data_IF_242281561672
#
_entry.id   IF_242281561672
#
_cell.length_a   1.000
_cell.length_b   1.000
_cell.length_c   1.000
_cell.angle_alpha   90.00
_cell.angle_beta   90.00
_cell.angle_gamma   90.00
#
_symmetry.space_group_name_H-M   'P 1'
#
loop_
_entity.id
_entity.type
_entity.pdbx_description
1 polymer ?
#
# COMPACT_ATOMS: atom_id res chain seq x y z
N UNK A 1 5.92 -0.11 24.88
CA UNK A 1 4.96 0.75 24.17
C UNK A 1 4.89 0.15 22.79
N UNK A 2 4.16 -0.28 21.89
CA UNK A 2 3.88 -0.70 20.46
C UNK A 2 3.82 0.17 19.32
N UNK A 3 4.68 0.77 18.49
CA UNK A 3 4.34 2.20 17.59
C UNK A 3 4.47 1.59 16.19
N UNK A 4 3.40 1.38 15.24
CA UNK A 4 3.49 0.88 13.97
C UNK A 4 3.74 1.99 12.76
N UNK A 5 3.92 2.17 11.48
CA UNK A 5 3.82 2.71 11.05
C UNK A 5 3.11 2.25 9.69
N UNK A 6 1.97 2.82 8.92
CA UNK A 6 0.91 2.04 7.83
C UNK A 6 1.47 2.73 6.28
N UNK A 7 1.93 2.22 5.61
CA UNK A 7 1.83 2.76 4.05
C UNK A 7 0.25 2.35 3.59
N UNK A 8 -0.01 3.44 3.18
CA UNK A 8 -1.82 3.75 2.62
C UNK A 8 -1.22 3.86 1.15
N UNK A 9 -2.19 3.33 0.22
CA UNK A 9 -2.20 3.28 -1.25
C UNK A 9 -3.38 2.61 -1.48
N UNK A 10 -3.89 3.45 -2.85
CA UNK A 10 -5.23 3.10 -3.31
C UNK A 10 -5.68 2.30 -4.06
N UNK A 11 -4.80 1.78 -5.29
CA UNK A 11 -4.81 0.58 -5.99
C UNK A 11 -5.49 -0.67 -6.26
N UNK A 12 -5.11 -0.95 -4.93
CA UNK A 12 -5.03 -2.39 -4.11
C UNK A 12 -6.17 -2.74 -3.01
N UNK A 13 -6.79 -1.58 -2.74
CA UNK A 13 -7.88 -1.76 -2.29
C UNK A 13 -9.43 -2.13 -3.01
N UNK A 14 -10.00 -2.85 -1.60
CA UNK A 14 -11.08 -3.55 -2.47
C UNK A 14 -12.31 -2.81 -3.04
N UNK A 15 -12.94 -2.94 -4.20
CA UNK A 15 -14.05 -2.40 -4.91
C UNK A 15 -12.86 -1.34 -5.62
N UNK A 16 -11.89 -1.23 -5.39
CA UNK A 16 -11.02 -0.18 -6.59
C UNK A 16 -10.28 -1.05 -7.81
N UNK A 17 -10.77 -0.70 -8.94
CA UNK A 17 -10.56 -1.59 -10.29
C UNK A 17 -10.53 -1.01 -11.78
N UNK A 18 -10.24 0.61 -11.23
CA UNK A 18 -10.35 1.12 -12.42
C UNK A 18 -9.27 2.55 -11.85
N UNK A 19 -7.97 2.75 -12.89
CA UNK A 19 -7.28 3.71 -12.51
C UNK A 19 -7.54 4.95 -12.70
N UNK A 20 -7.91 5.12 -14.13
CA UNK A 20 -8.57 6.59 -14.50
C UNK A 20 -9.26 6.80 -13.61
N UNK A 21 -10.72 6.10 -13.01
CA UNK A 21 -11.55 6.84 -12.48
C UNK A 21 -12.06 6.74 -10.95
N UNK A 22 -10.80 6.03 -10.29
CA UNK A 22 -10.38 5.27 -8.86
C UNK A 22 -8.93 6.14 -8.37
N UNK A 23 -8.37 5.68 -8.76
CA UNK A 23 -6.65 6.20 -8.48
C UNK A 23 -6.35 7.18 -8.94
N UNK A 24 -6.98 8.40 -9.99
CA UNK A 24 -6.34 9.66 -10.70
C UNK A 24 -7.14 10.38 -10.45
N UNK A 25 -6.87 12.15 -10.74
CA UNK A 25 -6.98 13.45 -10.32
C UNK A 25 -6.32 14.00 -11.23
N UNK A 26 -6.38 15.86 -11.33
CA UNK A 26 -5.76 15.99 -12.03
C UNK A 26 -5.26 17.36 -10.80
N UNK A 27 -3.85 17.42 -11.13
CA UNK A 27 -3.33 17.97 -9.66
C UNK A 27 -3.55 19.65 -10.41
N UNK A 28 -2.96 19.76 -11.57
CA UNK A 28 -2.82 21.06 -12.36
C UNK A 28 -2.39 21.19 -13.99
N UNK A 29 -2.22 21.84 -14.86
CA UNK A 29 -2.15 22.02 -16.16
C UNK A 29 -1.06 21.11 -16.65
N UNK A 30 0.18 21.04 -15.91
CA UNK A 30 0.92 20.07 -16.20
C UNK A 30 0.72 18.41 -16.42
N UNK A 31 -0.73 18.27 -15.49
CA UNK A 31 -1.02 16.52 -15.42
C UNK A 31 -1.78 16.62 -16.89
N UNK A 32 -2.07 17.49 -17.56
CA UNK A 32 -3.24 17.05 -19.04
C UNK A 32 -2.50 16.42 -20.32
N UNK A 33 -1.65 16.06 -19.81
CA UNK A 33 -0.55 14.95 -21.16
C UNK A 33 -0.26 13.87 -20.83
N UNK A 34 -0.70 13.51 -19.22
CA UNK A 34 -0.03 12.38 -18.09
C UNK A 34 -1.48 11.66 -17.89
N UNK A 35 -2.48 12.16 -17.27
CA UNK A 35 -3.30 12.20 -16.56
C UNK A 35 -4.74 12.23 -17.09
N UNK A 36 -5.68 11.81 -17.99
CA UNK A 36 -6.98 11.32 -18.40
C UNK A 36 -8.29 11.58 -17.66
N UNK A 37 -8.07 11.93 -16.52
CA UNK A 37 -8.96 11.73 -15.50
C UNK A 37 -9.63 12.86 -15.04
N UNK A 38 -10.34 13.44 -15.64
CA UNK A 38 -11.16 14.81 -14.66
C UNK A 38 -11.40 14.34 -13.27
N UNK A 39 -11.46 14.92 -12.52
CA UNK A 39 -12.09 14.79 -10.98
C UNK A 39 -13.39 13.80 -11.17
N UNK A 40 -13.24 12.42 -11.29
CA UNK A 40 -14.12 11.33 -11.25
C UNK A 40 -14.92 11.37 -9.62
N UNK A 41 -16.06 11.03 -9.65
CA UNK A 41 -16.87 10.99 -8.31
C UNK A 41 -16.71 9.67 -7.70
N UNK A 42 -16.29 8.79 -8.63
CA UNK A 42 -15.35 7.07 -8.10
C UNK A 42 -14.39 7.34 -7.29
N UNK A 43 -13.42 8.38 -7.96
CA UNK A 43 -11.93 8.60 -6.41
C UNK A 43 -12.50 8.88 -5.50
N UNK A 44 -13.28 9.86 -5.02
CA UNK A 44 -14.04 10.19 -3.64
C UNK A 44 -14.19 8.90 -3.04
N UNK A 45 -15.19 7.78 -3.43
CA UNK A 45 -15.47 6.68 -3.53
C UNK A 45 -14.34 6.04 -2.98
N UNK A 46 -13.44 5.72 -4.18
CA UNK A 46 -12.25 4.87 -3.65
C UNK A 46 -11.40 5.22 -2.20
N UNK A 47 -11.00 6.62 -2.11
CA UNK A 47 -10.80 7.72 -1.12
C UNK A 47 -11.06 6.84 0.27
N UNK A 48 -13.02 6.93 0.05
CA UNK A 48 -13.23 6.41 1.56
C UNK A 48 -13.42 4.80 1.57
N UNK A 49 -13.57 3.93 0.52
CA UNK A 49 -13.03 2.51 0.73
C UNK A 49 -11.89 2.38 1.48
N UNK A 50 -10.52 2.99 0.87
CA UNK A 50 -9.30 3.02 1.59
C UNK A 50 -9.41 3.50 2.47
N UNK A 51 -9.69 4.62 3.03
CA UNK A 51 -9.69 4.93 4.63
C UNK A 51 -10.62 4.02 5.66
N UNK A 52 -11.59 3.45 5.28
CA UNK A 52 -11.97 2.54 5.71
C UNK A 52 -11.39 1.23 6.12
N UNK A 53 -10.62 0.55 5.44
CA UNK A 53 -9.51 -0.21 5.43
C UNK A 53 -8.46 0.42 6.61
N UNK A 54 -8.28 1.56 6.29
CA UNK A 54 -6.95 2.06 7.24
C UNK A 54 -7.84 1.90 9.10
N UNK A 55 -8.91 2.11 9.02
CA UNK A 55 -9.50 2.65 10.56
C UNK A 55 -9.68 1.06 10.49
N UNK A 56 -9.95 -0.11 9.80
CA UNK A 56 -10.25 -1.38 10.31
C UNK A 56 -8.66 -1.73 10.63
N UNK A 57 -7.68 -1.77 10.10
CA UNK A 57 -6.30 -1.67 10.50
C UNK A 57 -5.99 -1.11 11.77
N UNK A 58 -6.33 0.19 11.85
CA UNK A 58 -6.18 0.52 13.23
C UNK A 58 -6.84 -0.26 14.43
N UNK A 59 -7.97 -0.21 14.32
CA UNK A 59 -9.13 -0.84 14.97
C UNK A 59 -8.23 -2.14 15.71
N UNK A 60 -7.86 -3.13 14.71
CA UNK A 60 -6.62 -4.34 14.99
C UNK A 60 -6.03 -4.30 15.45
N UNK A 61 -5.11 -3.17 14.91
CA UNK A 61 -3.84 -2.76 16.06
C UNK A 61 -3.99 -2.21 17.08
N UNK A 62 -5.07 -1.54 17.66
CA UNK A 62 -5.68 -1.16 19.25
C UNK A 62 -6.02 -2.44 19.90
N UNK A 63 -6.44 -3.46 19.38
CA UNK A 63 -7.09 -4.28 19.61
C UNK A 63 -5.68 -5.58 20.24
N UNK A 64 -4.64 -5.60 19.47
CA UNK A 64 -3.45 -5.86 20.17
C UNK A 64 -2.37 -5.23 20.75
N UNK A 65 -2.96 -3.86 21.29
CA UNK A 65 -2.24 -3.34 22.26
C UNK A 65 -1.02 -2.17 21.98
N UNK A 66 -1.15 -1.94 20.39
CA UNK A 66 -0.63 -1.05 19.41
C UNK A 66 -1.35 0.96 20.56
N UNK A 67 -0.12 1.29 20.70
CA UNK A 67 -0.34 2.32 21.30
C UNK A 67 0.01 3.35 20.71
N UNK A 68 0.59 3.45 19.59
CA UNK A 68 0.71 4.77 18.67
C UNK A 68 0.59 4.75 16.72
N UNK A 69 0.28 4.96 16.52
CA UNK A 69 -0.12 4.39 15.00
C UNK A 69 0.41 5.58 13.73
N UNK A 70 1.27 5.83 13.28
CA UNK A 70 1.10 6.77 11.62
C UNK A 70 1.05 5.99 10.47
N UNK A 71 0.39 6.98 9.94
CA UNK A 71 -0.23 6.24 8.59
C UNK A 71 0.34 7.59 7.58
N UNK A 72 1.40 7.24 6.29
CA UNK A 72 1.55 7.81 5.28
C UNK A 72 0.50 7.42 4.04
N UNK A 73 -0.16 8.27 3.72
CA UNK A 73 -1.20 8.64 2.32
C UNK A 73 0.14 8.79 1.36
N UNK A 74 0.50 7.42 0.48
CA UNK A 74 1.21 6.96 -0.45
C UNK A 74 0.66 7.08 -1.78
N UNK A 75 -0.54 7.98 -1.74
CA UNK A 75 -0.92 7.66 -3.43
C UNK A 75 -0.80 9.40 -3.65
N UNK A 76 -0.12 9.36 -4.85
CA UNK A 76 -0.24 10.78 -5.04
C UNK A 76 0.17 11.78 -4.05
N UNK A 77 0.68 13.32 -5.06
CA UNK A 77 0.30 14.52 -3.87
C UNK A 77 -1.06 14.80 -3.86
N UNK A 78 -1.13 15.89 -2.77
CA UNK A 78 -2.69 16.30 -2.08
C UNK A 78 -3.67 16.13 -3.52
N UNK A 79 -4.71 15.66 -3.20
CA UNK A 79 -5.40 15.39 -2.32
C UNK A 79 -5.48 13.76 -1.62
N UNK A 80 -4.69 13.10 -2.22
CA UNK A 80 -3.57 11.89 -1.43
C UNK A 80 -5.12 10.75 -1.61
N UNK A 81 -5.46 9.62 -1.10
CA UNK A 81 -5.78 8.18 -1.28
C UNK A 81 -6.83 8.35 0.08
N UNK A 82 -6.33 9.02 0.74
CA UNK A 82 -7.37 9.05 2.22
C UNK A 82 -8.46 9.89 2.29
N UNK A 83 -9.14 9.80 3.05
CA UNK A 83 -9.84 10.91 3.49
C UNK A 83 -10.06 10.95 4.81
N UNK A 84 -9.89 12.37 5.12
CA UNK A 84 -9.04 12.87 6.43
C UNK A 84 -10.44 13.32 7.21
N UNK A 85 -11.72 13.01 6.49
CA UNK A 85 -12.81 13.32 7.41
C UNK A 85 -13.41 12.12 8.24
N UNK A 86 -12.86 10.83 8.00
CA UNK A 86 -13.25 9.37 8.10
C UNK A 86 -12.01 8.78 8.82
N UNK A 87 -11.15 9.53 8.89
CA UNK A 87 -9.74 9.01 9.38
C UNK A 87 -10.08 8.82 11.06
N UNK A 88 -9.65 7.46 11.94
CA UNK A 88 -10.08 6.98 12.67
C UNK A 88 -9.44 7.71 13.76
N UNK A 89 -9.71 8.22 14.63
CA UNK A 89 -9.17 9.65 15.42
C UNK A 89 -8.00 9.39 16.61
N UNK A 90 -7.11 7.64 16.78
CA UNK A 90 -6.05 7.30 16.98
C UNK A 90 -5.45 7.63 15.80
N UNK A 91 -5.33 7.52 14.68
CA UNK A 91 -4.50 7.54 13.92
C UNK A 91 -3.99 8.85 13.31
N UNK A 92 -2.65 8.87 13.44
CA UNK A 92 -2.02 10.00 13.13
C UNK A 92 -1.17 10.30 11.71
N UNK A 93 -1.94 10.83 10.77
CA UNK A 93 -1.89 11.11 9.67
C UNK A 93 -0.88 11.42 9.21
N UNK A 94 0.50 11.53 8.20
CA UNK A 94 1.65 12.33 7.75
C UNK A 94 1.08 13.06 6.06
N UNK A 95 0.35 14.19 6.12
CA UNK A 95 0.21 14.50 5.18
C UNK A 95 1.80 15.46 4.76
N UNK A 96 1.26 15.81 3.21
CA UNK A 96 2.35 16.91 2.33
C UNK A 96 3.58 15.95 2.16
N UNK A 97 3.54 14.80 1.76
CA UNK A 97 4.73 13.92 1.93
C UNK A 97 4.75 13.57 0.13
N UNK A 98 3.47 13.49 -0.66
CA UNK A 98 3.55 12.78 -2.22
C UNK A 98 4.14 11.73 -2.54
N UNK A 99 3.95 11.47 -3.56
CA UNK A 99 5.24 10.18 -3.78
C UNK A 99 6.60 10.01 -3.09
N UNK A 100 7.12 10.71 -2.98
CA UNK A 100 8.50 10.70 -2.31
C UNK A 100 8.98 10.10 -1.53
N UNK A 101 7.76 9.53 -0.61
CA UNK A 101 8.08 9.06 0.87
C UNK A 101 8.36 7.04 0.82
N UNK A 102 8.30 6.64 1.58
CA UNK A 102 7.59 6.79 3.16
C UNK A 102 8.92 8.10 3.39
N UNK A 103 8.11 9.05 4.52
CA UNK A 103 8.49 10.18 5.80
C UNK A 103 7.99 10.05 6.26
N UNK A 104 9.44 10.44 7.62
CA UNK A 104 8.98 10.16 8.81
C UNK A 104 9.18 8.63 9.57
N UNK A 105 9.41 8.11 8.89
CA UNK A 105 9.74 6.92 9.52
C UNK A 105 11.47 6.99 9.91
N UNK A 106 11.74 5.96 11.33
CA UNK A 106 12.92 5.79 11.70
C UNK A 106 12.89 4.16 12.66
N UNK A 107 14.17 3.79 13.19
CA UNK A 107 14.37 2.76 13.61
C UNK A 107 13.14 2.72 14.99
N UNK A 108 13.12 3.78 15.33
CA UNK A 108 12.01 3.67 17.07
C UNK A 108 10.29 3.25 16.57
N UNK A 109 9.97 2.51 15.29
CA UNK A 109 9.50 1.63 14.89
C UNK A 109 9.37 0.36 15.02
N UNK A 110 8.20 -0.54 15.59
CA UNK A 110 8.03 -1.59 15.92
C UNK A 110 8.02 -2.90 14.84
N UNK A 111 7.07 -2.40 13.75
CA UNK A 111 6.56 -2.94 12.54
C UNK A 111 5.64 -1.55 11.48
N UNK A 112 6.44 -1.97 10.11
CA UNK A 112 5.35 -1.69 8.90
C UNK A 112 4.60 -2.44 7.85
N UNK A 113 3.42 -1.93 7.86
CA UNK A 113 2.54 -1.69 7.16
C UNK A 113 2.26 -1.56 5.42
N UNK A 114 1.61 -2.13 5.00
CA UNK A 114 1.38 -2.25 3.72
C UNK A 114 -0.16 -2.19 3.31
N UNK A 115 -0.64 -0.96 3.36
CA UNK A 115 -2.40 -1.15 3.03
C UNK A 115 -2.90 -0.90 1.77
N UNK A 116 -3.83 -1.36 1.24
CA UNK A 116 -4.18 -1.30 -0.18
C UNK A 116 -2.86 -1.44 -1.47
N UNK A 117 -2.15 -2.00 -1.31
CA UNK A 117 -0.95 -2.10 -2.26
C UNK A 117 -0.88 -2.73 -3.36
N UNK A 118 -0.46 -2.47 -4.84
CA UNK A 118 -0.42 -3.25 -5.90
C UNK A 118 0.70 -3.59 -6.17
N UNK A 119 0.95 -4.42 -7.28
CA UNK A 119 2.42 -4.97 -7.64
C UNK A 119 2.93 -3.70 -8.41
N UNK A 120 3.72 -4.41 -9.12
CA UNK A 120 4.44 -3.56 -9.96
C UNK A 120 4.74 -3.30 -11.37
N UNK A 121 4.88 -2.53 -11.82
CA UNK A 121 4.80 -2.49 -13.69
C UNK A 121 5.70 -3.84 -14.29
N UNK A 122 4.83 -4.52 -15.24
CA UNK A 122 5.54 -5.69 -16.40
C UNK A 122 4.95 -6.82 -14.93
N UNK A 123 4.47 -6.68 -14.52
CA UNK A 123 4.14 -8.17 -13.44
C UNK A 123 2.73 -8.93 -13.83
N UNK A 124 3.10 -9.90 -14.07
CA UNK A 124 1.80 -10.80 -14.50
C UNK A 124 0.51 -11.01 -14.02
N UNK A 125 -0.68 -10.84 -14.53
CA UNK A 125 -2.06 -10.86 -13.70
C UNK A 125 -1.88 -10.37 -12.24
N UNK A 126 -1.78 -8.51 -12.99
CA UNK A 126 -1.62 -7.56 -11.69
C UNK A 126 -2.41 -6.53 -12.35
N UNK A 127 -3.50 -6.11 -11.80
CA UNK A 127 -4.56 -4.94 -11.92
C UNK A 127 -3.72 -3.39 -11.65
N UNK A 128 -4.01 -2.92 -12.81
CA UNK A 128 -3.20 -1.50 -12.03
C UNK A 128 -1.72 -1.20 -12.07
N UNK A 129 -1.00 -2.17 -12.50
CA UNK A 129 0.15 -2.69 -12.60
C UNK A 129 1.08 -1.75 -12.39
N UNK A 130 1.71 -0.40 -11.76
CA UNK A 130 2.58 0.10 -11.79
C UNK A 130 3.88 0.87 -11.10
N UNK A 131 5.09 1.93 -11.83
CA UNK A 131 5.76 2.21 -10.73
C UNK A 131 5.94 3.48 -11.02
N UNK A 132 6.32 4.12 -9.85
CA UNK A 132 6.61 5.73 -9.82
C UNK A 132 8.09 5.78 -9.93
N UNK A 133 8.65 4.98 -9.95
CA UNK A 133 10.30 4.69 -9.49
C UNK A 133 11.14 3.72 -10.60
N UNK A 134 11.01 4.16 -11.89
CA UNK A 134 11.91 3.25 -12.86
C UNK A 134 13.49 3.50 -12.85
N UNK A 135 13.89 2.08 -12.76
CA UNK A 135 15.34 2.25 -12.61
C UNK A 135 16.43 1.76 -12.09
N UNK A 136 15.56 1.49 -10.89
CA UNK A 136 16.24 0.59 -9.96
C UNK A 136 15.79 -0.82 -10.18
N UNK A 137 17.02 -1.95 -9.87
CA UNK A 137 16.89 -3.45 -9.89
C UNK A 137 17.16 -4.27 -8.59
N UNK A 138 17.11 -5.23 -8.56
CA UNK A 138 17.17 -6.40 -7.73
C UNK A 138 17.72 -7.90 -8.44
N UNK A 139 18.80 -8.17 -7.88
CA UNK A 139 18.94 -9.78 -8.65
C UNK A 139 18.38 -9.61 -9.97
N UNK A 140 18.50 -8.43 -10.95
CA UNK A 140 18.45 -8.27 -12.51
C UNK A 140 16.74 -8.23 -12.80
N UNK A 141 15.98 -8.25 -12.20
CA UNK A 141 14.25 -7.25 -12.11
C UNK A 141 14.08 -6.46 -11.44
N UNK A 142 13.13 -5.48 -12.09
CA UNK A 142 13.15 -4.54 -11.97
C UNK A 142 11.99 -4.09 -10.26
N UNK A 143 12.52 -3.20 -9.43
CA UNK A 143 11.98 -3.15 -7.91
C UNK A 143 10.96 -1.90 -8.50
N UNK A 144 9.12 -2.93 -7.52
CA UNK A 144 8.56 -1.65 -7.69
C UNK A 144 8.68 -1.50 -6.30
N UNK A 145 7.72 -0.43 -5.97
CA UNK A 145 6.98 0.18 -4.59
C UNK A 145 7.30 -0.11 -3.37
N UNK A 146 6.61 -1.85 -3.46
CA UNK A 146 6.84 -2.69 -2.54
C UNK A 146 8.20 -3.19 -2.41
N UNK A 147 8.94 -3.31 -3.23
CA UNK A 147 10.53 -3.53 -2.62
C UNK A 147 11.47 -2.32 -2.33
N UNK A 148 11.23 -0.92 -2.84
CA UNK A 148 11.40 -0.23 -2.30
C UNK A 148 11.52 0.23 -0.57
N UNK A 149 10.13 -0.24 -0.51
CA UNK A 149 9.95 -0.46 1.12
C UNK A 149 10.45 -1.17 2.14
N UNK A 150 10.62 -2.54 1.27
CA UNK A 150 11.40 -3.33 1.46
C UNK A 150 12.73 -2.96 2.06
N UNK A 151 13.25 -2.18 0.99
CA UNK A 151 14.87 -1.73 1.32
C UNK A 151 15.05 -0.82 2.34
N UNK A 152 13.99 0.20 2.58
CA UNK A 152 13.58 1.41 3.48
C UNK A 152 13.72 0.38 5.01
N UNK A 153 12.85 -0.39 5.15
CA UNK A 153 12.62 -1.37 6.35
C UNK A 153 13.74 -2.05 6.68
N UNK A 154 14.46 -2.44 5.68
CA UNK A 154 16.17 -3.29 5.87
C UNK A 154 16.64 -2.29 6.58
N UNK A 155 17.49 -1.07 6.06
CA UNK A 155 18.15 -0.41 6.41
C UNK A 155 17.48 -0.06 7.85
N UNK A 156 16.11 -0.02 7.71
CA UNK A 156 15.81 1.18 9.38
C UNK A 156 15.82 -0.51 10.43
N UNK A 157 16.06 -1.52 9.79
CA UNK A 157 15.91 -2.66 10.78
C UNK A 157 14.41 -3.09 11.46
N UNK A 158 13.17 -2.84 10.67
CA UNK A 158 12.21 -2.67 11.00
C UNK A 158 11.79 -3.60 9.92
N UNK A 159 10.89 -5.03 11.17
CA UNK A 159 10.27 -5.80 9.35
C UNK A 159 9.10 -5.44 9.14
N UNK A 160 8.28 -5.72 7.82
CA UNK A 160 7.18 -5.43 7.23
C UNK A 160 6.41 -6.24 7.88
N UNK A 161 5.47 -6.18 8.62
CA UNK A 161 4.88 -7.20 8.97
C UNK A 161 3.53 -7.76 8.51
N UNK A 162 2.71 -6.81 7.50
CA UNK A 162 1.59 -7.05 7.25
C UNK A 162 1.59 -6.11 5.59
N UNK A 163 0.83 -7.00 4.66
CA UNK A 163 0.25 -6.44 3.36
C UNK A 163 -1.25 -6.54 3.17
N UNK A 164 -2.35 -5.84 2.50
CA UNK A 164 -3.21 -5.88 1.99
C UNK A 164 -3.28 -5.48 0.85
N UNK A 165 -4.05 -5.64 -0.38
CA UNK A 165 -3.87 -5.38 -2.07
C UNK A 165 -4.13 -6.34 -2.47
N UNK A 166 -4.35 -6.42 -4.20
CA UNK A 166 -4.23 -7.56 -4.80
C UNK A 166 -3.34 -8.60 -4.59
N UNK A 167 -3.99 -10.14 -5.70
CA UNK A 167 -3.07 -11.06 -5.21
C UNK A 167 -1.60 -11.15 -5.79
N UNK A 168 -1.18 -10.31 -7.30
CA UNK A 168 0.17 -10.16 -7.46
C UNK A 168 0.95 -9.07 -6.08
N UNK A 169 0.40 -8.18 -5.95
CA UNK A 169 1.17 -7.74 -4.56
C UNK A 169 1.37 -8.30 -3.26
N UNK A 170 0.63 -8.97 -3.05
CA UNK A 170 0.96 -10.17 -1.89
C UNK A 170 2.13 -11.10 -2.47
N UNK A 171 1.91 -11.49 -3.71
CA UNK A 171 2.79 -12.26 -4.60
C UNK A 171 4.42 -11.87 -4.23
N UNK A 172 4.40 -10.30 -4.98
CA UNK A 172 5.86 -9.63 -4.54
C UNK A 172 6.54 -9.19 -3.14
N UNK A 173 5.97 -9.02 -2.60
CA UNK A 173 5.96 -8.64 -1.30
C UNK A 173 6.57 -10.08 -0.53
N UNK A 174 6.01 -11.19 -0.56
CA UNK A 174 5.98 -12.59 -0.29
C UNK A 174 7.57 -12.55 -0.84
N UNK A 175 8.13 -12.70 -1.63
CA UNK A 175 9.78 -12.44 -2.42
C UNK A 175 10.55 -11.67 -1.37
N UNK A 176 10.15 -10.54 -0.73
CA UNK A 176 10.98 -9.87 -0.01
C UNK A 176 11.06 -10.62 1.53
N UNK A 177 9.70 -11.04 2.05
CA UNK A 177 9.21 -11.23 3.20
C UNK A 177 8.08 -12.25 3.60
N UNK A 178 8.96 -13.68 2.97
CA UNK A 178 8.46 -14.78 2.61
C UNK A 178 6.92 -15.26 3.79
N UNK A 179 7.37 -14.92 5.28
CA UNK A 179 6.41 -15.34 6.04
C UNK A 179 5.64 -14.14 6.75
N UNK A 180 5.32 -12.69 5.90
CA UNK A 180 4.46 -11.86 5.86
C UNK A 180 3.09 -12.41 6.35
N UNK A 181 2.14 -11.87 6.89
CA UNK A 181 1.07 -11.61 7.13
C UNK A 181 -0.06 -11.01 6.39
N UNK A 182 -1.16 -11.80 5.21
CA UNK A 182 -1.50 -11.46 4.03
C UNK A 182 -2.92 -11.30 3.53
N UNK A 183 -3.60 -10.39 3.60
CA UNK A 183 -5.34 -9.94 3.08
C UNK A 183 -4.86 -9.63 1.82
N UNK A 184 -5.33 -10.57 0.87
CA UNK A 184 -5.92 -10.16 -0.76
C UNK A 184 -7.19 -10.05 -0.64
N UNK A 185 -7.47 -8.66 -1.46
CA UNK A 185 -8.63 -7.80 -1.29
C UNK A 185 -9.53 -8.04 -2.70
N UNK A 186 -8.73 -8.19 -3.79
CA UNK A 186 -9.07 -8.66 -5.53
C UNK A 186 -8.37 -9.28 -5.68
N UNK A 187 -8.56 -10.22 -6.75
CA UNK A 187 -7.65 -11.02 -7.90
C UNK A 187 -8.06 -10.82 -9.17
N UNK A 188 -7.21 -11.10 -10.04
CA UNK A 188 -7.37 -11.09 -11.43
C UNK A 188 -7.97 -11.86 -12.04
N UNK A 189 -8.62 -11.92 -12.84
CA UNK A 189 -9.16 -12.90 -13.63
C UNK A 189 -8.77 -13.20 -14.89
N UNK A 190 -7.86 -13.11 -14.97
CA UNK A 190 -6.68 -12.65 -16.24
C UNK A 190 -5.10 -13.46 -15.91
N UNK A 191 -4.47 -13.28 -16.96
CA UNK A 191 -2.76 -14.00 -16.77
C UNK A 191 -1.98 -13.77 -17.46
N UNK A 192 -2.19 -12.83 -18.22
CA UNK A 192 -1.46 -11.81 -19.25
C UNK A 192 -1.06 -10.74 -18.05
N UNK A 193 0.26 -9.66 -18.74
CA UNK A 193 0.57 -8.51 -18.34
C UNK A 193 -0.44 -7.48 -18.99
N UNK A 194 -0.93 -6.67 -17.75
CA UNK A 194 -1.33 -5.33 -18.32
C UNK A 194 -0.78 -4.22 -18.16
N UNK A 195 -1.07 -3.10 -19.07
CA UNK A 195 -1.15 -1.53 -18.75
C UNK A 195 -1.83 -1.15 -17.83
N UNK A 196 -1.20 -0.10 -17.06
CA UNK A 196 -1.96 0.76 -15.86
C UNK A 196 -3.13 1.15 -16.32
N UNK A 197 -3.21 1.21 -17.42
CA UNK A 197 -4.60 2.05 -18.00
C UNK A 197 -5.99 1.09 -18.81
N UNK A 198 -5.42 -0.16 -18.54
CA UNK A 198 -6.03 -1.78 -19.39
C UNK A 198 -7.36 -1.52 -18.55
N UNK A 199 -8.63 -2.08 -18.92
CA UNK A 199 -9.76 -2.39 -18.34
C UNK A 199 -9.71 -3.83 -17.67
N UNK A 200 -8.83 -4.46 -16.51
CA UNK A 200 -9.04 -5.30 -16.23
C UNK A 200 -10.00 -6.48 -15.48
N UNK A 201 -10.70 -7.42 -15.60
CA UNK A 201 -11.78 -7.83 -14.61
C UNK A 201 -10.70 -8.55 -13.37
N UNK A 202 -11.31 -7.91 -12.27
CA UNK A 202 -11.27 -8.39 -10.84
C UNK A 202 -12.15 -8.99 -10.68
N UNK A 203 -11.45 -10.21 -9.50
CA UNK A 203 -12.74 -10.69 -8.79
C UNK A 203 -12.09 -9.70 -6.99
N UNK A 204 -13.05 -8.87 -6.48
CA UNK A 204 -13.12 -8.49 -5.73
C UNK A 204 -13.79 -8.72 -4.38
N UNK A 205 -13.12 -9.02 -2.68
CA UNK A 205 -14.33 -9.04 -1.88
C UNK A 205 -15.16 -7.52 -1.81
N UNK A 206 -15.92 -7.88 -1.02
CA UNK A 206 -16.99 -7.02 -0.84
C UNK A 206 -16.01 -5.98 0.79
N UNK A 207 -16.22 -4.52 0.57
CA UNK A 207 -15.49 -4.07 1.35
C UNK A 207 -15.77 -4.13 2.54
N UNK A 208 -17.38 -4.44 3.14
CA UNK A 208 -17.07 -5.18 4.36
C UNK A 208 -16.28 -6.12 4.68
N UNK A 209 -16.11 -7.29 3.89
CA UNK A 209 -15.73 -8.48 3.87
C UNK A 209 -14.09 -8.32 4.38
N UNK A 210 -13.40 -6.91 3.44
CA UNK A 210 -12.03 -6.80 3.35
C UNK A 210 -11.85 -6.46 5.15
N UNK A 211 -12.59 -5.48 5.26
CA UNK A 211 -12.22 -4.49 6.49
C UNK A 211 -12.49 -5.72 8.10
N UNK A 212 -13.06 -6.41 8.07
CA UNK A 212 -12.55 -7.35 8.42
C UNK A 212 -11.43 -8.29 8.74
N UNK A 213 -11.07 -8.41 7.28
CA UNK A 213 -10.18 -9.60 7.06
C UNK A 213 -9.12 -8.66 7.79
N UNK A 214 -8.86 -7.58 7.14
CA UNK A 214 -7.51 -6.30 7.33
C UNK A 214 -7.89 -6.39 9.08
N UNK A 215 -8.42 -6.03 9.83
CA UNK A 215 -8.80 -6.21 11.46
C UNK A 215 -8.32 -7.38 12.03
N UNK A 216 -8.50 -8.20 11.54
CA UNK A 216 -8.06 -9.89 11.76
C UNK A 216 -6.27 -10.06 11.46
N UNK A 217 -6.37 -9.69 10.62
CA UNK A 217 -4.82 -9.72 9.95
C UNK A 217 -3.82 -8.97 10.75
N UNK A 218 -3.96 -7.71 10.84
CA UNK A 218 -3.77 -6.95 11.08
C UNK A 218 -3.14 -7.61 12.68
N UNK A 219 -4.30 -7.95 13.95
CA UNK A 219 -3.97 -8.69 15.14
C UNK A 219 -2.90 -9.52 15.11
N UNK A 220 -3.00 -10.80 13.98
CA UNK A 220 -2.33 -11.54 13.84
C UNK A 220 -0.85 -11.23 13.27
N UNK A 221 -0.58 -10.21 12.56
CA UNK A 221 0.44 -9.61 11.95
C UNK A 221 1.47 -9.19 13.47
N UNK A 222 0.92 -8.34 14.16
CA UNK A 222 1.07 -7.89 15.56
C UNK A 222 1.54 -9.21 16.66
N UNK A 223 0.74 -10.00 16.70
CA UNK A 223 0.96 -11.12 17.69
C UNK A 223 2.34 -11.87 17.35
N UNK A 224 2.54 -11.97 16.24
CA UNK A 224 3.63 -12.40 15.43
C UNK A 224 4.75 -11.37 14.86
N UNK A 225 5.19 -10.75 14.84
CA UNK A 225 6.40 -9.77 14.82
C UNK A 225 7.66 -10.70 15.03
N UNK A 226 7.66 -11.11 15.90
CA UNK A 226 8.90 -11.68 16.16
C UNK A 226 9.10 -13.26 15.37
N UNK A 227 7.95 -13.33 14.79
CA UNK A 227 8.48 -14.68 13.70
C UNK A 227 8.78 -13.72 12.45
N UNK A 228 8.36 -12.86 12.49
CA UNK A 228 8.52 -12.48 11.09
C UNK A 228 10.11 -11.43 10.44
N UNK A 229 10.42 -12.16 9.20
CA UNK A 229 11.66 -11.96 8.66
C UNK A 229 11.80 -10.90 8.67
N UNK A 230 13.14 -10.10 8.78
CA UNK A 230 13.67 -8.60 7.98
C UNK A 230 13.94 -9.08 6.66
N UNK A 231 13.33 -7.81 5.70
CA UNK A 231 13.52 -8.11 4.27
C UNK A 231 14.95 -8.05 4.35
N UNK A 232 15.31 -8.63 2.95
CA UNK A 232 16.87 -8.63 2.61
C UNK A 232 17.30 -7.31 2.38
N UNK A 233 18.34 -6.88 3.11
CA UNK A 233 19.59 -5.60 2.49
C UNK A 233 19.11 -5.56 0.38
N UNK A 234 18.64 -4.77 0.18
CA UNK A 234 18.61 -4.01 -1.20
C UNK A 234 20.18 -3.48 -1.89
N UNK A 235 20.55 -3.79 -2.72
CA UNK A 235 21.46 -2.68 -3.23
C UNK A 235 21.78 -1.56 -3.47
N UNK A 236 21.03 -0.63 -2.83
CA UNK A 236 20.33 1.21 -2.76
C UNK A 236 20.11 0.60 -1.56
N UNK A 237 20.81 2.38 -1.00
CA UNK A 237 20.28 2.73 -0.05
C UNK A 237 19.35 3.87 -0.18
N UNK A 238 17.58 3.60 -0.41
CA UNK A 238 16.76 4.76 -0.50
C UNK A 238 16.44 6.03 0.45
N UNK A 239 17.60 5.86 1.61
CA UNK A 239 17.67 6.92 2.54
C UNK A 239 18.55 8.26 2.10
N UNK A 240 19.38 8.12 1.09
CA UNK A 240 20.47 8.74 1.27
C UNK A 240 20.27 9.38 -0.72
N UNK A 241 19.27 9.01 -1.49
CA UNK A 241 18.64 9.87 -2.59
C UNK A 241 18.28 11.25 -2.80
#
# INVERSE_FOLDING_TARGET
MMKIYVFCDLEGTAGVADQIHQCSFIHDEYDKEYIHGKYSSFYFQARKLATLELNALVEGAIEAGTTEIWAWDGHCRFPGGLDVELLHPECKLVMNAGDGGPVGQDSSFDAFFLLGAHAKKGTSAAPQAHMVFPGLEWNGEQVGEIGMTAAHASVLGVPIVFISGDRAAVREAQVFVPNIEVVITKEPLFSHTADVFDRVPVLSLAPEKSRELIRAGTRRAIERISEISLPPQLPFNPLIV
#
